data_IF_792270739000
#
_entry.id   IF_792270739000
#
_cell.length_a   1.000
_cell.length_b   1.000
_cell.length_c   1.000
_cell.angle_alpha   90.00
_cell.angle_beta   90.00
_cell.angle_gamma   90.00
#
_symmetry.space_group_name_H-M   'P 1'
#
loop_
_entity.id
_entity.type
_entity.pdbx_description
1 polymer ?
#
# COMPACT_ATOMS: atom_id res chain seq x y z
N UNK A 1 24.25 -7.53 15.49
CA UNK A 1 24.51 -6.31 16.01
C UNK A 1 24.26 -7.00 18.02
N UNK A 2 24.73 -6.17 18.71
CA UNK A 2 24.65 -6.60 20.32
C UNK A 2 23.32 -6.45 20.60
N UNK A 3 22.47 -5.23 20.53
CA UNK A 3 21.40 -4.94 20.34
C UNK A 3 20.49 -5.84 19.66
N UNK A 4 20.33 -6.31 18.24
CA UNK A 4 19.63 -7.75 18.11
C UNK A 4 19.56 -8.77 19.29
N UNK A 5 20.61 -9.26 19.76
CA UNK A 5 20.61 -10.46 20.71
C UNK A 5 19.93 -10.07 22.13
N UNK A 6 20.32 -8.66 22.24
CA UNK A 6 19.50 -8.36 23.73
C UNK A 6 17.90 -8.25 23.25
N UNK A 7 17.56 -7.77 22.15
CA UNK A 7 15.91 -7.65 21.64
C UNK A 7 15.44 -9.06 21.78
N UNK A 8 16.19 -9.98 21.27
CA UNK A 8 16.36 -11.44 20.78
C UNK A 8 15.53 -12.17 21.99
N UNK A 9 16.36 -11.91 22.88
CA UNK A 9 16.48 -12.45 24.34
C UNK A 9 15.05 -11.75 25.13
N UNK A 10 14.84 -10.73 24.72
CA UNK A 10 14.07 -9.62 25.73
C UNK A 10 12.83 -10.65 25.16
N UNK A 11 12.23 -10.38 24.07
CA UNK A 11 11.18 -10.94 23.27
C UNK A 11 10.69 -12.62 23.83
N UNK A 12 11.48 -13.65 23.76
CA UNK A 12 11.52 -14.53 23.84
C UNK A 12 11.23 -14.56 25.64
N UNK A 13 11.98 -13.95 26.34
CA UNK A 13 11.36 -13.66 27.65
C UNK A 13 10.19 -12.97 27.71
N UNK A 14 8.98 -12.45 26.99
CA UNK A 14 8.15 -11.85 26.75
C UNK A 14 7.73 -10.79 27.26
N UNK A 15 8.70 -9.85 27.16
CA UNK A 15 8.98 -8.44 26.94
C UNK A 15 7.90 -7.66 26.79
N UNK A 16 7.04 -6.55 26.88
CA UNK A 16 6.55 -5.45 26.72
C UNK A 16 6.59 -4.79 25.13
N UNK A 17 5.91 -4.39 24.96
CA UNK A 17 6.90 -3.47 23.63
C UNK A 17 7.31 -2.62 23.87
N UNK A 18 7.03 -1.54 25.20
CA UNK A 18 7.72 -0.45 25.71
C UNK A 18 9.13 -0.70 25.95
N UNK A 19 9.27 -2.16 26.58
CA UNK A 19 10.74 -2.53 27.03
C UNK A 19 11.22 -2.64 26.02
N UNK A 20 10.70 -3.47 24.61
CA UNK A 20 11.75 -3.19 23.15
C UNK A 20 12.20 -2.31 22.61
N UNK A 21 11.06 -1.21 22.98
CA UNK A 21 11.29 -0.12 22.80
C UNK A 21 12.39 0.77 23.05
N UNK A 22 12.56 0.75 24.52
CA UNK A 22 14.02 1.19 25.48
C UNK A 22 15.04 0.78 24.67
N UNK A 23 15.49 -0.89 24.57
CA UNK A 23 16.28 -1.37 23.69
C UNK A 23 16.50 -0.69 22.21
N UNK A 24 15.58 -0.11 21.79
CA UNK A 24 15.85 0.64 20.19
C UNK A 24 16.63 2.01 20.32
N UNK A 25 16.10 2.44 21.47
CA UNK A 25 16.80 3.93 21.58
C UNK A 25 18.42 4.42 21.61
N UNK A 26 19.20 3.66 21.71
CA UNK A 26 20.43 3.42 21.91
C UNK A 26 21.20 3.29 20.37
N UNK A 27 20.24 2.85 19.32
CA UNK A 27 21.05 2.70 17.83
C UNK A 27 21.04 3.99 17.20
N UNK A 28 22.36 4.51 17.12
CA UNK A 28 22.53 5.59 15.95
C UNK A 28 21.97 5.33 15.02
N UNK A 29 21.41 6.26 14.39
CA UNK A 29 20.71 6.68 13.11
C UNK A 29 21.33 7.12 11.82
N UNK A 30 21.43 6.17 10.97
CA UNK A 30 22.50 6.37 10.12
C UNK A 30 22.75 7.61 9.62
N UNK A 31 21.12 8.26 9.23
CA UNK A 31 20.55 9.95 8.19
C UNK A 31 20.70 10.88 9.40
N UNK A 32 21.49 10.43 10.53
CA UNK A 32 21.79 11.56 11.32
C UNK A 32 23.03 12.59 10.94
N UNK A 33 24.04 12.03 9.88
CA UNK A 33 25.32 12.47 8.95
C UNK A 33 24.40 13.87 8.05
N UNK A 34 23.05 13.64 7.74
CA UNK A 34 22.97 14.22 6.19
C UNK A 34 22.68 15.76 7.09
N UNK A 35 22.18 17.11 6.55
CA UNK A 35 22.53 18.04 6.56
C UNK A 35 20.72 18.58 7.00
N UNK A 36 19.61 17.49 6.66
CA UNK A 36 18.76 17.49 6.96
C UNK A 36 18.12 16.67 8.27
N UNK A 37 17.14 17.11 9.13
CA UNK A 37 16.60 16.18 10.09
C UNK A 37 16.20 14.88 9.83
N UNK A 38 16.55 13.52 10.10
CA UNK A 38 15.79 12.08 9.12
C UNK A 38 14.86 12.30 9.79
N UNK A 39 13.57 11.77 8.68
CA UNK A 39 12.34 12.02 9.14
C UNK A 39 12.01 10.60 9.39
N UNK A 40 12.81 9.62 9.75
CA UNK A 40 12.71 8.04 10.08
C UNK A 40 14.22 7.34 10.27
N UNK A 41 14.26 6.29 11.28
CA UNK A 41 15.29 5.86 11.34
C UNK A 41 15.46 4.19 11.02
N UNK A 42 15.96 4.03 10.32
CA UNK A 42 16.68 2.90 9.06
C UNK A 42 17.08 1.75 9.82
N UNK A 43 18.12 2.15 10.99
CA UNK A 43 18.72 0.91 11.77
C UNK A 43 18.00 0.39 12.67
N UNK A 44 16.79 1.24 13.67
CA UNK A 44 16.04 1.01 14.10
C UNK A 44 14.47 -0.34 13.78
N UNK A 45 14.60 0.30 12.62
CA UNK A 45 13.81 -0.45 12.03
C UNK A 45 13.79 -2.24 11.69
N UNK A 46 15.49 -1.94 10.98
CA UNK A 46 15.96 -3.29 10.15
C UNK A 46 16.18 -3.95 11.32
N UNK A 47 17.12 -3.79 12.52
CA UNK A 47 17.08 -4.32 13.65
C UNK A 47 15.74 -4.83 14.36
N UNK A 48 14.86 -4.18 14.45
CA UNK A 48 13.65 -4.71 14.91
C UNK A 48 12.70 -5.81 14.49
N UNK A 49 12.24 -5.36 12.97
CA UNK A 49 11.51 -5.95 12.08
C UNK A 49 12.59 -7.28 11.64
N UNK A 50 13.47 -7.08 11.42
CA UNK A 50 14.53 -8.09 11.29
C UNK A 50 14.29 -9.65 12.32
N UNK A 51 14.60 -9.06 13.60
CA UNK A 51 14.45 -9.92 14.69
C UNK A 51 13.18 -10.67 15.13
N UNK A 52 12.07 -9.22 15.04
CA UNK A 52 10.20 -9.65 15.00
C UNK A 52 10.26 -10.83 14.34
N UNK A 53 10.22 -10.98 12.83
CA UNK A 53 10.23 -11.91 11.69
C UNK A 53 10.90 -12.96 11.50
N UNK A 54 12.33 -12.94 12.25
CA UNK A 54 12.82 -14.28 12.56
C UNK A 54 12.26 -14.80 13.64
N UNK A 55 11.80 -14.44 14.69
CA UNK A 55 11.55 -14.93 15.62
C UNK A 55 9.72 -15.60 15.60
N UNK A 56 9.36 -15.17 14.28
CA UNK A 56 7.91 -15.56 14.19
C UNK A 56 7.86 -16.42 13.13
N UNK A 57 9.28 -16.84 12.73
CA UNK A 57 9.64 -17.80 11.13
C UNK A 57 8.91 -19.06 10.92
N UNK A 58 8.54 -19.78 12.62
CA UNK A 58 7.66 -21.05 12.64
C UNK A 58 6.92 -21.48 11.53
N UNK A 59 6.00 -20.14 11.01
CA UNK A 59 4.52 -20.56 10.17
C UNK A 59 4.15 -19.06 10.70
N UNK A 60 3.08 -18.83 9.18
CA UNK A 60 2.36 -17.48 8.83
C UNK A 60 1.25 -17.09 10.44
N UNK A 61 1.17 -18.10 10.91
CA UNK A 61 0.27 -17.90 12.26
C UNK A 61 0.96 -17.19 13.06
N UNK A 62 2.52 -17.63 13.48
CA UNK A 62 3.56 -17.47 14.03
C UNK A 62 3.59 -16.07 14.00
N UNK A 63 4.13 -15.28 12.75
CA UNK A 63 4.54 -14.03 12.31
C UNK A 63 3.39 -13.37 12.71
N UNK A 64 1.91 -13.47 12.23
CA UNK A 64 1.02 -12.17 12.51
C UNK A 64 0.60 -12.45 14.14
N UNK A 65 1.12 -13.60 14.78
CA UNK A 65 1.14 -13.17 16.22
C UNK A 65 2.14 -12.29 16.09
N UNK A 66 3.09 -11.96 15.93
CA UNK A 66 4.14 -11.41 16.50
C UNK A 66 3.95 -9.58 16.09
N UNK A 67 3.40 -9.82 14.64
CA UNK A 67 3.08 -8.83 14.47
C UNK A 67 1.93 -7.44 15.06
N UNK A 68 1.10 -8.84 15.25
CA UNK A 68 -0.11 -8.02 15.97
C UNK A 68 0.23 -7.99 17.83
N UNK A 69 1.21 -8.43 18.72
CA UNK A 69 1.70 -8.19 19.71
C UNK A 69 2.44 -6.68 19.60
N UNK A 70 3.16 -6.76 18.44
CA UNK A 70 4.27 -5.76 18.24
C UNK A 70 4.05 -4.27 17.48
N UNK A 71 2.14 -4.39 16.99
CA UNK A 71 1.57 -3.65 16.07
C UNK A 71 2.10 -2.10 16.47
N UNK A 72 1.57 -1.52 17.38
CA UNK A 72 2.31 -0.18 18.20
C UNK A 72 3.29 0.37 17.55
N UNK A 73 4.69 -0.67 18.08
CA UNK A 73 5.97 0.10 17.92
C UNK A 73 6.13 -0.27 16.30
N UNK A 74 5.37 -1.55 15.16
CA UNK A 74 5.70 -1.13 13.91
C UNK A 74 5.19 -0.17 13.56
N UNK A 75 3.67 0.40 14.05
CA UNK A 75 3.58 1.86 14.00
C UNK A 75 3.71 3.14 13.72
N UNK A 76 4.68 3.08 15.19
CA UNK A 76 5.48 4.18 15.53
C UNK A 76 6.97 4.22 14.63
N UNK A 77 7.22 3.11 14.01
CA UNK A 77 8.76 3.28 13.14
C UNK A 77 8.25 3.25 11.31
N UNK A 78 7.42 3.13 11.52
CA UNK A 78 6.89 3.24 10.12
C UNK A 78 5.85 4.05 9.84
N UNK A 79 5.47 5.35 10.33
CA UNK A 79 4.80 6.51 10.29
C UNK A 79 4.92 7.50 9.44
N UNK A 80 6.11 7.44 9.10
CA UNK A 80 6.67 8.26 7.51
C UNK A 80 6.80 6.81 6.41
N UNK A 81 6.07 7.48 4.99
CA UNK A 81 6.36 7.07 4.17
C UNK A 81 7.41 6.23 3.70
N UNK A 82 8.46 6.65 3.61
CA UNK A 82 9.99 6.44 4.10
C UNK A 82 10.38 5.30 4.69
N UNK A 83 9.34 5.44 6.01
CA UNK A 83 9.94 4.27 7.24
C UNK A 83 8.71 2.92 6.64
N UNK A 84 7.97 3.24 6.27
CA UNK A 84 6.96 2.33 5.47
C UNK A 84 8.22 1.56 4.37
N UNK A 85 8.56 1.85 3.13
CA UNK A 85 9.29 1.37 2.27
C UNK A 85 10.33 0.87 2.97
N UNK A 86 11.02 1.35 4.07
CA UNK A 86 12.09 0.50 4.42
C UNK A 86 11.73 -0.06 5.54
N UNK A 87 11.02 -0.45 5.97
CA UNK A 87 10.17 -1.52 6.47
C UNK A 87 9.83 -2.72 5.43
N UNK A 88 9.11 -2.52 4.63
CA UNK A 88 8.63 -3.33 3.72
C UNK A 88 10.55 -3.99 2.65
N UNK A 89 11.23 -3.11 2.57
CA UNK A 89 12.79 -3.47 2.23
C UNK A 89 13.43 -4.33 2.83
N UNK A 90 13.27 -4.44 4.48
CA UNK A 90 13.67 -5.21 6.02
C UNK A 90 12.98 -6.54 5.32
N UNK A 91 11.97 -6.74 5.07
CA UNK A 91 11.06 -7.84 5.22
C UNK A 91 11.09 -8.41 3.98
N UNK A 92 11.88 -7.50 2.88
CA UNK A 92 12.08 -8.36 1.73
C UNK A 92 13.55 -9.33 2.25
N UNK A 93 14.34 -8.43 2.34
CA UNK A 93 15.96 -8.96 3.48
C UNK A 93 15.56 -10.40 3.71
N UNK A 94 14.87 -10.35 4.29
CA UNK A 94 14.49 -11.14 5.35
C UNK A 94 13.64 -12.64 4.66
N UNK A 95 12.85 -12.02 3.67
CA UNK A 95 11.87 -13.39 3.35
C UNK A 95 12.01 -13.38 2.05
N UNK A 96 12.97 -13.13 0.78
CA UNK A 96 13.46 -12.95 -0.52
C UNK A 96 13.36 -14.47 -1.16
N UNK A 97 13.65 -15.62 -0.45
CA UNK A 97 13.27 -17.27 -0.65
C UNK A 97 12.15 -17.57 -0.47
N UNK A 98 11.01 -16.95 -0.09
CA UNK A 98 9.96 -17.44 0.17
C UNK A 98 8.54 -16.46 -0.11
N UNK A 99 8.48 -16.68 -2.11
CA UNK A 99 7.56 -15.76 -2.28
C UNK A 99 6.08 -15.36 -1.64
N UNK A 100 5.58 -16.68 -0.92
CA UNK A 100 4.26 -16.87 -0.61
C UNK A 100 4.22 -16.01 0.88
N UNK A 101 5.06 -16.19 1.68
CA UNK A 101 5.43 -15.50 3.17
C UNK A 101 5.57 -14.01 2.53
N UNK A 102 5.94 -13.62 1.52
CA UNK A 102 6.16 -12.13 1.32
C UNK A 102 4.78 -11.78 0.92
N UNK A 103 3.96 -12.02 0.02
CA UNK A 103 2.57 -12.14 -0.40
C UNK A 103 1.41 -11.97 1.25
N UNK A 104 1.16 -12.59 2.39
CA UNK A 104 1.13 -12.95 2.75
C UNK A 104 1.06 -11.66 4.07
N UNK A 105 2.33 -11.44 4.29
CA UNK A 105 3.07 -10.43 5.16
C UNK A 105 2.57 -8.97 5.01
N UNK A 106 2.51 -9.06 3.07
CA UNK A 106 2.63 -7.76 2.78
C UNK A 106 0.68 -6.91 3.20
N UNK A 107 -0.38 -8.46 2.88
CA UNK A 107 -1.59 -8.60 3.03
C UNK A 107 -1.58 -7.99 4.37
N UNK A 108 -1.15 -8.97 5.89
CA UNK A 108 -1.09 -8.47 6.72
C UNK A 108 -0.89 -7.18 7.09
N UNK A 109 0.18 -6.62 6.64
CA UNK A 109 1.02 -4.92 7.06
C UNK A 109 -0.29 -4.24 6.78
N UNK A 110 -0.71 -4.49 5.20
CA UNK A 110 -1.87 -3.64 4.54
C UNK A 110 -2.99 -3.46 5.52
N UNK A 111 -3.51 -4.88 5.96
CA UNK A 111 -4.83 -4.97 6.76
C UNK A 111 -4.83 -4.32 8.33
N UNK A 112 -3.52 -4.38 8.80
CA UNK A 112 -3.66 -3.60 10.22
C UNK A 112 -2.74 -2.26 10.00
N UNK A 113 -3.18 -1.63 8.94
CA UNK A 113 -2.77 -0.48 8.68
C UNK A 113 -1.36 0.09 8.67
N UNK A 114 0.16 -1.28 9.23
CA UNK A 114 1.22 -0.51 9.40
C UNK A 114 1.99 0.50 8.32
N UNK A 115 1.30 -0.66 7.15
CA UNK A 115 2.25 0.33 5.68
C UNK A 115 0.72 0.54 5.24
N UNK A 116 0.65 1.72 4.15
CA UNK A 116 -0.43 2.23 3.22
C UNK A 116 -0.11 1.58 1.36
N UNK A 117 -1.10 1.87 1.00
CA UNK A 117 -0.63 1.18 -0.12
C UNK A 117 -0.39 1.87 -1.40
N UNK A 118 0.11 3.12 -0.81
CA UNK A 118 0.86 3.76 -1.81
C UNK A 118 2.68 3.37 -1.93
N UNK A 119 2.97 3.08 -0.42
CA UNK A 119 3.68 2.60 0.23
C UNK A 119 4.09 1.32 -0.56
N UNK A 120 3.84 0.46 -0.66
CA UNK A 120 3.84 -0.78 -1.16
C UNK A 120 3.89 -0.89 -2.56
N UNK A 121 3.20 0.04 -3.37
CA UNK A 121 3.51 0.71 -4.41
C UNK A 121 4.78 0.91 -5.18
N UNK A 122 5.10 1.85 -4.23
CA UNK A 122 6.49 2.46 -4.16
C UNK A 122 7.41 1.41 -4.52
N UNK A 123 7.37 0.31 -3.53
CA UNK A 123 8.56 -0.43 -2.72
C UNK A 123 8.57 -1.38 -3.89
N UNK A 124 7.42 -2.02 -4.63
CA UNK A 124 7.02 -2.80 -5.51
C UNK A 124 8.01 -2.32 -7.29
N UNK A 125 8.49 -1.03 -7.03
CA UNK A 125 8.78 -0.42 -8.44
C UNK A 125 10.15 -0.39 -8.37
N UNK A 126 10.51 -0.29 -6.44
CA UNK A 126 11.72 0.18 -6.26
C UNK A 126 12.88 -1.07 -6.93
N UNK A 127 13.87 0.02 -6.75
CA UNK A 127 15.68 -0.70 -7.27
C UNK A 127 15.69 -2.01 -6.88
N UNK A 128 15.54 -2.08 -5.50
CA UNK A 128 15.90 -3.30 -5.06
C UNK A 128 14.74 -4.79 -5.42
N UNK A 129 13.42 -4.37 -6.00
CA UNK A 129 12.38 -5.14 -6.36
C UNK A 129 12.75 -5.27 -8.11
N UNK A 130 13.92 -4.63 -8.92
CA UNK A 130 14.16 -4.90 -10.18
C UNK A 130 14.22 -6.01 -10.34
N UNK A 131 15.09 -7.18 -9.60
CA UNK A 131 15.41 -8.31 -9.92
C UNK A 131 14.31 -9.69 -9.76
N UNK A 132 13.26 -8.71 -9.26
CA UNK A 132 11.98 -9.70 -8.83
C UNK A 132 10.77 -9.55 -9.85
N UNK A 133 11.07 -8.31 -10.65
CA UNK A 133 9.82 -7.35 -11.03
C UNK A 133 9.39 -8.50 -12.19
N UNK A 134 9.71 -9.40 -13.03
CA UNK A 134 9.08 -10.14 -14.07
C UNK A 134 8.60 -11.61 -13.06
N UNK A 135 8.44 -11.72 -11.95
CA UNK A 135 8.13 -12.76 -11.21
C UNK A 135 6.70 -12.91 -10.56
N UNK A 136 5.76 -13.58 -10.76
CA UNK A 136 4.07 -13.59 -10.45
C UNK A 136 4.23 -12.94 -9.19
N UNK A 137 4.76 -13.23 -8.01
CA UNK A 137 4.22 -12.62 -6.40
C UNK A 137 3.87 -11.85 -6.68
N UNK A 138 5.30 -10.86 -7.23
CA UNK A 138 5.04 -9.17 -7.56
C UNK A 138 3.51 -8.44 -7.70
N UNK A 139 3.13 -9.16 -9.08
CA UNK A 139 1.40 -8.59 -9.34
C UNK A 139 0.70 -9.18 -8.70
N UNK A 140 0.73 -10.64 -7.62
CA UNK A 140 0.06 -10.78 -6.90
C UNK A 140 0.11 -9.45 -5.74
N UNK A 141 0.85 -8.95 -5.01
CA UNK A 141 0.55 -8.33 -4.40
C UNK A 141 0.43 -6.77 -4.53
N UNK A 142 0.42 -6.46 -5.96
CA UNK A 142 0.03 -5.50 -6.55
C UNK A 142 -1.69 -5.42 -6.45
N UNK A 143 -1.82 -6.06 -7.58
CA UNK A 143 -3.55 -6.10 -7.57
C UNK A 143 -3.86 -6.50 -6.41
N UNK A 144 -3.33 -7.37 -5.36
CA UNK A 144 -4.30 -7.64 -3.36
C UNK A 144 -4.63 -6.15 -3.08
N UNK A 145 -3.01 -5.67 -3.40
CA UNK A 145 -3.30 -4.14 -2.64
C UNK A 145 -4.67 -3.47 -3.55
N UNK A 146 -4.46 -2.62 -4.35
CA UNK A 146 -5.65 -2.50 -5.34
C UNK A 146 -6.51 -2.94 -4.98
N UNK A 147 -7.31 -4.18 -5.06
CA UNK A 147 -8.66 -4.94 -4.59
C UNK A 147 -8.69 -4.45 -2.99
N UNK A 148 -7.81 -4.35 -2.42
CA UNK A 148 -7.70 -3.64 -0.71
C UNK A 148 -8.50 -2.28 -0.32
N UNK A 149 -8.14 -1.70 -1.38
CA UNK A 149 -8.40 -0.06 -1.95
C UNK A 149 -9.78 -0.22 -1.95
N UNK A 150 -9.84 -0.85 -2.76
CA UNK A 150 -11.27 -0.62 -3.90
C UNK A 150 -12.09 -0.97 -2.71
N UNK A 151 -12.09 -2.45 -1.97
CA UNK A 151 -12.97 -2.65 -1.41
C UNK A 151 -13.46 -1.83 -0.12
N UNK A 152 -12.52 -1.17 0.45
CA UNK A 152 -11.97 -0.47 1.64
C UNK A 152 -13.14 0.88 1.13
N UNK A 153 -12.94 1.61 -0.08
CA UNK A 153 -14.03 2.70 -0.60
C UNK A 153 -15.00 1.99 -0.47
N UNK A 154 -15.36 1.06 -1.28
CA UNK A 154 -16.72 0.17 -1.74
C UNK A 154 -17.54 -0.09 -0.33
N UNK A 155 -16.77 -0.27 0.68
CA UNK A 155 -17.46 -0.62 2.12
C UNK A 155 -17.95 1.14 2.93
N UNK A 156 -16.54 1.89 2.54
CA UNK A 156 -17.35 3.14 2.82
C UNK A 156 -18.43 4.01 2.66
N UNK A 157 -18.55 3.48 1.52
CA UNK A 157 -19.36 4.60 0.43
C UNK A 157 -20.72 3.88 1.22
N UNK A 158 -21.06 2.65 1.40
CA UNK A 158 -21.99 1.84 1.51
C UNK A 158 -22.29 1.78 2.79
N UNK A 159 -21.34 2.34 3.98
CA UNK A 159 -21.50 2.82 5.35
C UNK A 159 -22.17 3.93 5.54
N UNK A 160 -21.76 4.97 4.70
CA UNK A 160 -22.64 5.92 4.35
C UNK A 160 -23.98 5.96 3.92
N UNK A 161 -23.89 5.40 3.15
CA UNK A 161 -25.60 5.19 2.15
C UNK A 161 -25.99 4.73 3.12
N UNK A 162 -26.02 3.94 3.98
CA UNK A 162 -27.14 2.99 4.72
C UNK A 162 -27.25 4.16 6.01
N UNK A 163 -26.26 5.05 6.58
CA UNK A 163 -26.29 5.66 7.33
C UNK A 163 -27.30 6.90 7.22
N UNK A 164 -27.04 7.31 5.95
CA UNK A 164 -28.20 8.47 5.50
C UNK A 164 -29.71 7.79 5.25
N UNK A 165 -29.64 6.56 4.75
CA UNK A 165 -30.87 6.13 4.61
C UNK A 165 -31.74 5.35 6.44
N UNK A 166 -31.14 5.41 6.79
CA UNK A 166 -31.57 5.25 8.42
C UNK A 166 -32.01 6.71 8.93
N UNK A 167 -31.45 7.85 8.64
CA UNK A 167 -31.36 9.05 9.01
C UNK A 167 -33.06 9.88 8.41
N UNK A 168 -33.03 9.56 7.09
CA UNK A 168 -33.87 9.77 6.36
C UNK A 168 -35.16 8.85 7.27
N UNK A 169 -34.97 7.56 7.04
CA UNK A 169 -36.59 6.87 7.35
C UNK A 169 -36.33 7.28 9.17
N UNK A 170 -35.56 7.85 10.13
CA UNK A 170 -36.32 8.36 11.06
C UNK A 170 -36.74 9.45 11.04
N UNK A 171 -36.52 10.34 10.21
CA UNK A 171 -36.71 11.72 10.10
C UNK A 171 -38.28 11.52 9.68
N UNK A 172 -38.60 11.05 8.71
CA UNK A 172 -39.69 10.30 8.57
C UNK A 172 -41.10 9.84 8.86
N UNK A 173 -40.58 9.11 10.17
CA UNK A 173 -40.93 8.26 10.99
C UNK A 173 -41.64 9.58 12.29
N UNK A 174 -40.70 9.96 12.14
CA UNK A 174 -40.78 11.45 13.36
C UNK A 174 -42.27 12.32 12.68
N UNK A 175 -41.77 12.77 11.43
CA UNK A 175 -43.05 13.28 10.87
C UNK A 175 -44.69 13.06 10.85
N UNK A 176 -44.57 11.33 10.61
CA UNK A 176 -45.62 10.98 10.81
C UNK A 176 -46.29 10.60 12.02
N UNK A 177 -45.33 11.17 13.21
CA UNK A 177 -45.81 10.52 14.71
C UNK A 177 -45.64 9.66 15.27
N UNK A 178 -45.06 7.97 14.40
CA UNK A 178 -44.18 6.56 14.49
C UNK A 178 -43.09 6.84 14.91
N UNK A 179 -42.58 7.22 15.46
CA UNK A 179 -41.40 7.15 16.36
C UNK A 179 -41.83 6.60 17.53
N UNK A 180 -41.42 5.45 17.90
CA UNK A 180 -41.00 4.85 19.24
C UNK A 180 -39.94 4.99 19.95
N UNK A 181 -39.82 5.59 20.91
CA UNK A 181 -38.63 6.21 21.94
C UNK A 181 -37.69 4.95 22.09
N UNK A 182 -37.90 3.52 21.21
CA UNK A 182 -36.94 2.38 22.39
C UNK A 182 -36.40 2.08 20.89
N UNK A 183 -34.84 2.17 21.04
CA UNK A 183 -33.47 1.90 21.39
C UNK A 183 -33.08 1.63 19.21
N UNK A 184 -33.98 2.48 18.69
CA UNK A 184 -32.97 2.61 17.60
C UNK A 184 -31.32 3.83 17.33
N UNK A 185 -30.73 3.35 17.43
CA UNK A 185 -29.67 3.98 17.38
C UNK A 185 -29.56 4.87 15.48
N UNK A 186 -30.15 5.92 15.94
CA UNK A 186 -30.28 6.87 15.03
C UNK A 186 -28.93 7.58 14.34
N UNK A 187 -28.34 7.51 13.27
CA UNK A 187 -27.13 8.08 13.22
C UNK A 187 -27.14 9.28 13.06
N UNK A 188 -26.49 10.45 14.17
CA UNK A 188 -26.77 12.39 13.90
C UNK A 188 -26.02 13.00 12.19
N UNK A 189 -26.30 13.70 12.07
CA UNK A 189 -25.86 14.51 10.71
C UNK A 189 -24.18 14.59 11.22
N UNK A 190 -23.74 15.29 12.81
CA UNK A 190 -21.98 14.91 12.70
C UNK A 190 -21.71 13.09 12.24
N UNK A 191 -21.75 12.31 12.81
CA UNK A 191 -21.57 11.04 12.64
C UNK A 191 -21.55 10.75 10.81
N UNK A 192 -22.20 11.44 10.23
CA UNK A 192 -22.60 10.96 9.19
C UNK A 192 -21.22 12.46 8.15
N UNK A 193 -21.54 12.97 8.35
CA UNK A 193 -20.26 14.29 7.79
C UNK A 193 -18.91 13.32 8.19
N UNK A 194 -18.85 13.31 9.17
CA UNK A 194 -16.94 12.17 9.81
C UNK A 194 -17.07 11.20 8.63
N UNK A 195 -18.50 10.25 8.42
CA UNK A 195 -18.54 8.99 7.91
C UNK A 195 -17.86 9.03 6.22
N UNK A 196 -18.75 10.99 5.88
CA UNK A 196 -18.49 11.35 4.11
C UNK A 196 -16.73 11.89 4.48
N UNK A 197 -16.27 12.28 5.09
CA UNK A 197 -14.75 12.90 5.65
C UNK A 197 -13.87 11.47 5.17
N UNK A 198 -14.22 10.78 5.76
CA UNK A 198 -13.31 9.38 5.75
C UNK A 198 -13.48 8.52 4.69
N UNK A 199 -14.44 8.89 3.65
CA UNK A 199 -14.80 8.19 2.59
C UNK A 199 -13.93 8.66 1.24
N UNK A 200 -14.17 10.40 1.49
CA UNK A 200 -13.34 11.41 0.62
C UNK A 200 -12.07 11.09 0.96
N UNK A 201 -11.29 11.12 1.82
CA UNK A 201 -9.79 10.50 2.51
C UNK A 201 -9.60 8.79 1.41
N UNK A 202 -10.66 8.17 1.24
CA UNK A 202 -10.84 6.86 1.41
C UNK A 202 -9.83 6.80 -0.85
N UNK A 203 -11.26 7.58 -1.22
CA UNK A 203 -11.29 7.87 -2.26
C UNK A 203 -10.15 8.68 -3.01
N UNK A 204 -9.34 9.70 -2.26
CA UNK A 204 -8.45 10.08 -2.68
C UNK A 204 -7.64 9.25 -2.28
N UNK A 205 -6.73 8.71 -1.32
CA UNK A 205 -5.93 7.48 -1.02
C UNK A 205 -6.28 6.12 -2.35
N UNK A 206 -7.58 6.02 -2.53
CA UNK A 206 -7.16 5.06 -4.40
C UNK A 206 -6.66 5.83 -5.15
N UNK A 207 -7.42 7.22 -5.63
CA UNK A 207 -6.74 7.85 -6.83
C UNK A 207 -4.97 8.26 -6.83
N UNK A 208 -4.57 8.49 -5.30
CA UNK A 208 -3.14 8.46 -5.18
C UNK A 208 -2.31 7.12 -5.81
N UNK A 209 -3.16 6.39 -5.07
CA UNK A 209 -2.72 4.92 -5.52
C UNK A 209 -2.34 4.85 -7.17
N UNK A 210 -3.31 4.76 -8.08
CA UNK A 210 -3.75 4.39 -9.19
C UNK A 210 -2.53 5.67 -9.65
N UNK A 211 -2.15 6.83 -9.55
CA UNK A 211 -1.71 7.79 -10.11
C UNK A 211 -0.32 7.46 -9.87
N UNK A 212 0.52 6.70 -8.81
CA UNK A 212 1.67 6.42 -8.64
C UNK A 212 2.16 5.07 -9.16
N UNK A 213 0.96 4.30 -9.00
CA UNK A 213 1.47 2.64 -10.30
C UNK A 213 1.56 3.32 -11.71
N UNK A 214 0.40 3.92 -11.99
CA UNK A 214 0.93 4.74 -13.46
C UNK A 214 1.75 5.27 -13.70
N UNK A 215 2.46 6.08 -13.06
CA UNK A 215 3.53 6.55 -13.23
C UNK A 215 4.64 6.29 -12.94
N UNK A 216 4.82 5.56 -12.18
CA UNK A 216 6.16 4.69 -11.73
C UNK A 216 6.05 3.47 -13.10
N UNK A 217 4.87 3.00 -13.88
CA UNK A 217 4.93 2.27 -15.30
C UNK A 217 5.82 3.11 -16.18
N UNK A 218 5.10 4.23 -16.02
CA UNK A 218 5.51 5.28 -17.61
C UNK A 218 7.30 5.46 -17.12
N UNK A 219 7.69 5.66 -15.99
CA UNK A 219 9.04 5.94 -15.85
C UNK A 219 9.77 5.03 -16.14
N UNK A 220 9.19 3.50 -15.46
CA UNK A 220 10.50 2.35 -16.20
C UNK A 220 10.26 1.99 -17.73
N UNK A 221 9.18 2.46 -18.33
CA UNK A 221 8.46 1.73 -19.69
C UNK A 221 9.42 2.86 -20.47
N UNK A 222 9.59 4.17 -20.19
CA UNK A 222 10.36 5.33 -20.64
C UNK A 222 12.09 4.87 -20.65
N UNK A 223 12.37 4.76 -19.18
CA UNK A 223 13.72 4.69 -19.30
C UNK A 223 14.58 3.15 -20.13
N UNK A 224 13.74 2.44 -20.35
CA UNK A 224 13.58 1.02 -20.97
C UNK A 224 14.15 1.37 -22.05
N UNK A 225 12.97 2.29 -22.96
CA UNK A 225 12.85 2.89 -24.26
C UNK A 225 13.99 3.59 -24.63
N UNK A 226 14.22 4.40 -23.93
CA UNK A 226 15.32 5.53 -24.02
C UNK A 226 16.98 4.75 -23.77
N UNK A 227 16.95 3.74 -23.01
CA UNK A 227 17.91 2.68 -23.05
C UNK A 227 18.23 1.93 -24.31
N UNK A 228 17.55 1.71 -24.54
CA UNK A 228 17.17 0.68 -25.87
C UNK A 228 18.17 1.49 -27.21
N UNK A 229 17.20 2.74 -27.36
CA UNK A 229 17.58 3.67 -28.42
C UNK A 229 18.91 4.36 -28.40
N UNK A 230 19.08 3.97 -27.37
CA UNK A 230 20.72 5.00 -26.71
C UNK A 230 21.71 4.15 -27.24
N UNK A 231 21.37 2.67 -26.82
CA UNK A 231 22.62 1.52 -27.53
C UNK A 231 22.06 0.89 -28.56
N UNK A 232 21.20 1.44 -29.19
CA UNK A 232 20.85 0.79 -30.46
C UNK A 232 20.45 -0.69 -30.43
N UNK A 233 19.74 -1.23 -29.55
CA UNK A 233 19.33 -2.37 -29.13
C UNK A 233 17.72 -2.67 -29.10
N UNK A 234 17.49 -3.65 -29.82
CA UNK A 234 15.98 -3.98 -29.92
C UNK A 234 15.06 -3.67 -28.41
N UNK A 235 13.90 -2.51 -28.62
CA UNK A 235 13.25 -2.37 -27.00
C UNK A 235 12.28 -3.35 -27.19
N UNK A 236 12.58 -4.72 -28.07
CA UNK A 236 10.84 -5.68 -27.63
C UNK A 236 11.70 -6.97 -26.82
N UNK A 237 12.15 -7.15 -26.22
CA UNK A 237 12.67 -7.59 -24.86
C UNK A 237 11.97 -8.53 -24.32
N UNK A 238 12.25 -9.62 -23.66
CA UNK A 238 11.31 -10.34 -22.48
C UNK A 238 10.83 -9.76 -21.82
N UNK A 239 11.53 -8.76 -21.06
CA UNK A 239 11.24 -7.81 -19.67
C UNK A 239 10.44 -6.77 -20.56
N UNK A 240 10.41 -5.78 -21.88
CA UNK A 240 9.27 -5.28 -22.10
C UNK A 240 8.05 -5.56 -22.15
N UNK A 241 8.15 -6.77 -22.82
CA UNK A 241 6.63 -7.81 -23.30
C UNK A 241 5.90 -7.84 -22.05
N UNK A 242 7.18 -8.42 -20.89
CA UNK A 242 5.94 -8.66 -19.06
C UNK A 242 5.54 -7.59 -19.18
N UNK A 243 6.18 -6.29 -19.70
CA UNK A 243 5.99 -4.96 -18.03
C UNK A 243 4.76 -4.71 -18.91
N UNK A 244 5.10 -4.29 -20.05
CA UNK A 244 4.08 -3.48 -20.95
C UNK A 244 2.65 -4.13 -21.04
N UNK A 245 2.26 -5.65 -20.86
CA UNK A 245 1.65 -6.52 -20.65
C UNK A 245 0.80 -6.28 -19.07
N UNK A 246 1.95 -6.21 -18.11
CA UNK A 246 1.53 -6.01 -16.73
C UNK A 246 0.78 -4.63 -16.49
N UNK A 247 1.04 -3.40 -17.41
CA UNK A 247 0.41 -2.07 -17.40
C UNK A 247 -0.89 -2.56 -18.18
N UNK A 248 -0.98 -3.46 -18.92
CA UNK A 248 -2.65 -3.62 -19.91
C UNK A 248 -3.57 -4.40 -18.49
N UNK A 249 -2.82 -5.26 -18.32
CA UNK A 249 -3.86 -6.43 -17.04
C UNK A 249 -3.71 -5.13 -16.37
N UNK A 250 -3.39 -4.23 -15.67
CA UNK A 250 -3.99 -3.38 -14.71
C UNK A 250 -5.39 -2.71 -15.72
N UNK A 251 -4.94 -1.64 -16.34
CA UNK A 251 -5.88 -1.34 -17.35
C UNK A 251 -7.50 -2.46 -17.36
N UNK A 252 -7.07 -3.44 -17.58
CA UNK A 252 -8.23 -4.64 -17.90
C UNK A 252 -8.88 -5.28 -16.69
N UNK A 253 -7.97 -5.49 -15.41
CA UNK A 253 -8.78 -6.15 -14.63
C UNK A 253 -9.22 -5.30 -13.77
N UNK A 254 -9.11 -3.66 -14.07
CA UNK A 254 -9.42 -2.56 -12.52
C UNK A 254 -10.40 -1.72 -13.63
N UNK A 255 -10.95 -1.98 -14.74
CA UNK A 255 -11.05 -1.12 -15.41
C UNK A 255 -12.23 -0.04 -15.09
N UNK A 256 -13.61 -0.57 -14.19
CA UNK A 256 -14.30 0.52 -13.78
C UNK A 256 -13.65 1.67 -13.12
N UNK A 257 -12.39 1.48 -11.93
CA UNK A 257 -11.69 2.05 -10.65
C UNK A 257 -10.76 2.81 -11.77
N UNK A 258 -10.58 2.74 -13.35
CA UNK A 258 -9.76 3.31 -14.10
C UNK A 258 -10.41 4.52 -14.57
N UNK A 259 -11.55 3.72 -14.71
CA UNK A 259 -12.58 4.70 -15.92
C UNK A 259 -13.17 6.12 -14.83
N UNK A 260 -12.98 5.83 -13.55
CA UNK A 260 -13.59 6.73 -12.79
C UNK A 260 -12.42 8.12 -12.70
N UNK A 261 -10.87 7.83 -12.85
CA UNK A 261 -9.98 8.75 -13.04
C UNK A 261 -9.24 9.08 -14.61
N UNK A 262 -10.33 8.45 -15.06
CA UNK A 262 -9.40 8.81 -16.89
C UNK A 262 -9.27 10.20 -17.46
N UNK A 263 -10.40 11.14 -17.28
CA UNK A 263 -9.74 12.62 -17.45
C UNK A 263 -8.77 13.02 -16.49
N UNK A 264 -8.19 12.10 -15.19
CA UNK A 264 -7.30 12.75 -14.53
C UNK A 264 -5.75 12.27 -15.55
N UNK A 265 -5.85 10.93 -15.73
CA UNK A 265 -4.74 10.22 -16.03
C UNK A 265 -4.40 10.53 -17.84
N UNK A 266 -5.90 11.01 -18.56
CA UNK A 266 -5.22 11.80 -19.73
C UNK A 266 -4.88 13.17 -19.78
N UNK A 267 -5.35 13.94 -18.50
CA UNK A 267 -4.77 15.72 -18.31
C UNK A 267 -3.41 15.56 -17.78
N UNK A 268 -3.28 14.48 -16.87
CA UNK A 268 -1.73 14.13 -15.62
C UNK A 268 -0.68 13.65 -16.55
N UNK A 269 -1.13 12.31 -16.91
CA UNK A 269 -0.14 11.25 -17.26
C UNK A 269 -0.16 10.93 -18.55
N UNK A 270 -1.12 10.39 -19.09
CA UNK A 270 -0.84 9.84 -20.37
C UNK A 270 -1.61 11.17 -21.43
N UNK A 271 -0.47 11.91 -21.52
CA UNK A 271 -0.33 12.95 -22.65
C UNK A 271 0.29 12.57 -23.86
N UNK A 272 0.49 13.34 -24.49
CA UNK A 272 1.41 13.78 -25.73
C UNK A 272 2.68 13.53 -26.32
N UNK A 273 3.42 13.98 -24.80
CA UNK A 273 4.72 13.90 -24.59
C UNK A 273 5.33 12.34 -24.22
N UNK A 274 4.25 11.65 -23.66
CA UNK A 274 4.32 10.01 -23.95
C UNK A 274 4.77 9.10 -24.92
N UNK A 275 5.57 8.50 -24.65
CA UNK A 275 6.66 7.77 -25.87
C UNK A 275 5.04 6.83 -26.24
N UNK A 276 5.01 6.71 -27.80
CA UNK A 276 3.88 6.19 -28.61
C UNK A 276 3.33 4.92 -28.03
N UNK A 277 4.67 3.99 -27.82
CA UNK A 277 3.81 2.31 -27.32
C UNK A 277 3.31 2.24 -26.19
N UNK A 278 3.69 3.47 -25.07
CA UNK A 278 2.64 3.58 -23.84
C UNK A 278 1.58 3.82 -23.85
N UNK A 279 1.57 4.98 -25.10
CA UNK A 279 0.44 5.93 -25.06
C UNK A 279 -0.52 4.88 -25.44
N UNK A 280 -0.28 4.11 -26.54
CA UNK A 280 -1.24 2.81 -27.69
C UNK A 280 -1.79 2.29 -26.38
N UNK A 281 -1.27 1.68 -25.09
CA UNK A 281 -2.27 0.78 -24.52
C UNK A 281 -2.91 1.72 -23.78
N UNK A 282 -3.15 2.80 -23.38
CA UNK A 282 -4.12 3.48 -23.02
C UNK A 282 -5.03 4.10 -23.97
N UNK A 283 -4.76 4.44 -25.06
CA UNK A 283 -5.88 4.52 -26.24
C UNK A 283 -6.64 3.39 -26.36
N UNK A 284 -5.88 2.28 -26.40
CA UNK A 284 -6.69 1.10 -26.81
C UNK A 284 -7.55 0.35 -25.38
N UNK A 285 -7.38 1.00 -24.14
CA UNK A 285 -7.99 0.78 -23.36
C UNK A 285 -9.18 1.44 -23.08
N UNK A 286 -8.80 2.77 -23.56
CA UNK A 286 -10.25 3.83 -23.46
C UNK A 286 -11.45 3.71 -24.85
N UNK A 287 -10.72 2.51 -25.88
CA UNK A 287 -11.66 2.60 -27.07
C UNK A 287 -12.41 1.37 -26.66
N UNK A 288 -12.64 0.77 -25.13
CA UNK A 288 -13.21 -0.10 -24.33
C UNK A 288 -14.67 0.41 -24.39
N UNK A 289 -14.17 1.51 -23.94
CA UNK A 289 -15.65 2.29 -23.97
C UNK A 289 -16.24 2.97 -24.89
N UNK A 290 -15.66 3.01 -25.79
CA UNK A 290 -16.68 3.76 -26.95
C UNK A 290 -17.37 2.54 -27.44
#
# INVERSE_FOLDING_TARGET
>A
TMVAHQLISAIKSKCTPEEAMVLLKDLPNPLSEEESDPTYHPLRIDVFVSVLLHLGNKSFSHSFAAIAKFHHILKLLADTEEGQIWLLRTMFEVWSSHQQMMVVLVDKLLKTQIVEPSAVANWLFSSEMQPEFTKFYVWEIMHATIRKMSKQVDKLQQDVEDAKDKLDAAKRKQADGLMDDEDEEIPTDDIIERMEERLEAAQNQQKRLFLIIFQRFIMILTDHLAKCEGNSIDYNTPWYKWVIERLQQIFLLHHELVFRYISTLESLLFTSDIDFHILEIFQQFCALRS
#
